data_IF_971631045556
#
_entry.id   IF_971631045556
#
_cell.length_a   1.000
_cell.length_b   1.000
_cell.length_c   1.000
_cell.angle_alpha   90.00
_cell.angle_beta   90.00
_cell.angle_gamma   90.00
#
_symmetry.space_group_name_H-M   'P 1'
#
loop_
_entity.id
_entity.type
_entity.pdbx_description
1 polymer ?
#
# COMPACT_ATOMS: atom_id res chain seq x y z
N UNK A 1 0.93 -20.89 13.45
CA UNK A 1 2.15 -20.71 13.39
C UNK A 1 2.50 -19.29 13.15
N UNK A 2 2.99 -18.46 14.36
CA UNK A 2 2.86 -17.16 15.03
C UNK A 2 3.79 -16.32 14.12
N UNK A 3 3.66 -15.25 13.11
CA UNK A 3 4.32 -14.59 12.75
C UNK A 3 5.18 -13.16 14.35
N UNK A 4 5.79 -13.18 14.74
CA UNK A 4 6.17 -12.21 15.10
C UNK A 4 7.13 -11.66 14.54
N UNK A 5 6.94 -10.20 13.84
CA UNK A 5 7.50 -8.82 13.00
C UNK A 5 7.99 -7.92 14.40
N UNK A 6 9.27 -7.69 14.33
CA UNK A 6 9.89 -6.81 15.17
C UNK A 6 9.51 -5.58 15.13
N UNK A 7 9.54 -4.26 15.43
CA UNK A 7 9.48 -3.16 15.32
C UNK A 7 9.10 -2.02 16.69
N UNK A 8 9.97 -1.80 17.42
CA UNK A 8 9.82 -1.10 18.30
C UNK A 8 9.84 0.19 18.00
N UNK A 9 8.51 0.64 18.02
CA UNK A 9 8.35 2.39 18.29
C UNK A 9 8.20 2.78 19.88
N UNK A 10 8.67 3.93 20.09
CA UNK A 10 8.76 4.26 21.27
C UNK A 10 7.40 4.60 21.59
N UNK A 11 6.58 4.37 22.91
CA UNK A 11 5.23 5.17 23.24
C UNK A 11 5.64 6.37 23.93
N UNK A 12 4.97 7.14 23.76
CA UNK A 12 4.44 8.55 24.30
C UNK A 12 3.04 8.20 25.22
N UNK A 13 3.63 8.26 26.36
CA UNK A 13 2.23 7.96 27.42
C UNK A 13 1.45 9.25 27.48
N UNK A 14 -0.01 8.81 27.13
CA UNK A 14 -1.34 9.88 27.54
C UNK A 14 -1.47 10.06 29.06
N UNK A 15 -1.09 10.70 29.53
CA UNK A 15 -1.63 10.92 31.23
C UNK A 15 -2.93 11.15 31.37
N UNK A 16 -3.87 10.25 32.46
CA UNK A 16 -5.09 10.40 32.95
C UNK A 16 -5.53 11.38 33.39
N UNK A 17 -6.40 11.86 32.62
CA UNK A 17 -7.38 13.03 33.67
C UNK A 17 -8.60 11.88 34.13
N UNK A 18 -8.13 12.60 35.67
CA UNK A 18 -9.70 11.73 36.53
C UNK A 18 -10.56 12.78 36.28
N UNK A 19 -11.58 12.41 35.58
CA UNK A 19 -13.14 12.72 35.84
C UNK A 19 -13.43 12.60 37.39
N UNK A 20 -13.76 13.95 37.77
CA UNK A 20 -14.59 14.03 39.29
C UNK A 20 -15.94 14.15 38.92
N UNK A 21 -16.55 13.41 39.12
CA UNK A 21 -18.09 13.54 39.19
C UNK A 21 -18.57 14.07 40.60
N UNK A 22 -19.75 15.08 40.92
CA UNK A 22 -20.16 15.90 42.04
C UNK A 22 -21.53 14.54 41.96
N UNK A 23 -21.35 14.94 43.44
CA UNK A 23 -22.37 13.77 44.11
C UNK A 23 -23.88 14.75 44.19
N UNK A 24 -24.92 14.00 43.44
CA UNK A 24 -26.04 14.74 43.91
C UNK A 24 -27.13 13.76 44.67
N UNK A 25 -27.20 14.13 45.40
CA UNK A 25 -28.15 12.91 46.45
C UNK A 25 -29.52 12.76 46.23
N UNK A 26 -30.35 11.82 46.08
CA UNK A 26 -31.53 11.14 45.99
C UNK A 26 -32.14 11.45 44.59
N UNK A 27 -32.00 10.34 43.72
CA UNK A 27 -32.80 9.33 43.00
C UNK A 27 -32.76 8.68 42.07
N UNK A 28 -33.50 7.33 42.47
CA UNK A 28 -33.39 6.06 41.58
C UNK A 28 -32.12 5.64 40.81
N UNK A 29 -30.93 4.36 41.16
CA UNK A 29 -30.08 3.77 40.52
C UNK A 29 -30.87 3.60 38.75
N UNK A 30 -30.27 4.03 37.85
CA UNK A 30 -30.70 3.96 36.29
C UNK A 30 -29.04 3.54 36.70
N UNK A 31 -28.91 2.01 36.47
CA UNK A 31 -27.49 1.18 36.44
C UNK A 31 -27.49 1.64 34.66
N UNK A 32 -27.18 2.56 34.53
CA UNK A 32 -26.24 2.94 32.99
C UNK A 32 -24.60 2.02 32.89
N UNK A 33 -25.32 0.62 32.54
CA UNK A 33 -24.30 0.00 32.27
C UNK A 33 -23.15 0.45 30.98
N UNK A 34 -22.82 1.27 31.52
CA UNK A 34 -21.32 1.50 30.49
C UNK A 34 -21.17 0.36 29.98
N UNK A 35 -21.43 -0.08 28.79
CA UNK A 35 -20.93 -0.80 27.89
C UNK A 35 -19.42 -0.46 27.40
N UNK A 36 -18.26 -0.63 27.68
CA UNK A 36 -17.03 -0.43 27.06
C UNK A 36 -17.12 -1.36 26.12
N UNK A 37 -17.00 -0.56 25.18
CA UNK A 37 -16.99 -0.96 23.68
C UNK A 37 -15.89 -1.56 23.58
N UNK A 38 -15.12 -2.92 23.95
CA UNK A 38 -13.72 -2.86 23.49
C UNK A 38 -13.76 -3.24 22.53
N UNK A 39 -12.65 -1.40 22.17
CA UNK A 39 -12.00 -1.22 21.20
C UNK A 39 -10.97 -2.23 20.81
N UNK A 40 -11.09 -3.29 19.75
CA UNK A 40 -10.12 -3.70 18.93
C UNK A 40 -9.45 -3.09 18.50
N UNK A 41 -8.29 -3.38 18.57
CA UNK A 41 -7.35 -2.23 17.38
C UNK A 41 -7.01 -3.75 16.51
N UNK A 42 -6.87 -3.72 15.31
CA UNK A 42 -5.97 -4.47 14.64
C UNK A 42 -5.00 -3.57 13.85
N UNK A 43 -3.96 -4.66 13.77
CA UNK A 43 -3.17 -4.09 13.26
C UNK A 43 -2.60 -4.38 11.96
N UNK A 44 -2.73 -3.25 11.01
CA UNK A 44 -2.42 -3.77 9.47
C UNK A 44 -1.04 -4.65 9.05
N UNK A 45 -0.73 -5.56 8.43
CA UNK A 45 0.47 -6.41 8.42
C UNK A 45 1.17 -6.01 6.99
N UNK A 46 0.15 -6.81 5.81
CA UNK A 46 0.60 -6.71 4.09
C UNK A 46 -0.85 -6.98 3.51
N UNK A 47 -0.51 -6.32 2.61
CA UNK A 47 -1.13 -7.53 1.44
C UNK A 47 -1.10 -8.99 1.26
N UNK A 48 -1.59 -9.88 0.81
CA UNK A 48 -1.38 -11.11 -0.26
C UNK A 48 -1.69 -10.99 -1.39
N UNK A 49 -0.97 -11.83 -1.33
CA UNK A 49 -1.28 -12.42 -3.37
C UNK A 49 -1.40 -14.00 -3.61
N UNK A 50 -2.05 -14.32 -4.13
CA UNK A 50 -2.48 -16.06 -4.25
C UNK A 50 -0.88 -16.25 -5.43
N UNK A 51 -0.62 -16.77 -5.65
CA UNK A 51 0.45 -17.06 -6.68
C UNK A 51 0.72 -18.40 -7.24
N UNK A 52 0.24 -18.83 -8.53
CA UNK A 52 0.66 -20.40 -9.00
C UNK A 52 2.00 -20.55 -8.99
N UNK A 53 2.86 -20.05 -9.49
CA UNK A 53 4.40 -20.42 -9.39
C UNK A 53 5.38 -19.09 -8.44
N UNK A 54 5.54 -19.80 -7.56
CA UNK A 54 6.24 -19.12 -6.50
C UNK A 54 7.95 -18.56 -6.80
N UNK A 55 8.45 -19.46 -7.76
CA UNK A 55 9.95 -18.89 -7.96
C UNK A 55 9.67 -18.05 -9.46
N UNK A 56 8.59 -18.40 -10.43
CA UNK A 56 8.49 -16.94 -11.16
C UNK A 56 8.04 -15.62 -10.63
N UNK A 57 6.79 -15.94 -9.70
CA UNK A 57 6.82 -14.48 -9.44
C UNK A 57 7.67 -13.85 -8.37
N UNK A 58 8.13 -14.78 -7.18
CA UNK A 58 10.05 -13.98 -7.45
C UNK A 58 10.39 -13.36 -8.02
N UNK A 59 11.11 -13.65 -8.96
CA UNK A 59 12.00 -13.18 -10.10
C UNK A 59 11.62 -11.95 -11.04
N UNK A 60 9.97 -12.11 -11.07
CA UNK A 60 9.10 -10.84 -11.63
C UNK A 60 9.37 -9.34 -10.55
N UNK A 61 9.04 -9.89 -9.16
CA UNK A 61 9.28 -8.76 -8.11
C UNK A 61 10.56 -8.50 -8.01
N UNK A 62 11.20 -9.23 -7.97
CA UNK A 62 12.63 -8.85 -7.72
C UNK A 62 13.45 -8.49 -9.17
N UNK A 63 12.92 -8.51 -10.25
CA UNK A 63 14.07 -8.43 -11.24
C UNK A 63 13.28 -7.39 -12.07
N UNK A 64 11.97 -6.90 -11.92
CA UNK A 64 11.23 -5.80 -12.67
C UNK A 64 10.97 -4.83 -11.98
N UNK A 65 10.37 -5.08 -10.58
CA UNK A 65 9.94 -4.17 -9.25
C UNK A 65 11.09 -3.62 -8.94
N UNK A 66 12.28 -4.69 -8.69
CA UNK A 66 13.40 -4.60 -8.16
C UNK A 66 13.23 -4.34 -6.40
N UNK A 67 11.70 -5.16 -5.52
CA UNK A 67 11.38 -5.24 -4.67
C UNK A 67 12.38 -6.83 -4.04
N UNK A 68 13.04 -6.70 -2.85
CA UNK A 68 13.24 -8.06 -2.16
C UNK A 68 12.88 -8.90 -1.42
N UNK A 69 12.84 -10.15 -2.15
CA UNK A 69 12.46 -11.00 -0.92
C UNK A 69 13.21 -11.35 0.90
N UNK A 70 12.34 -10.67 2.05
CA UNK A 70 12.94 -9.93 3.31
C UNK A 70 12.73 -11.47 3.66
N UNK A 71 11.38 -12.41 3.52
CA UNK A 71 11.71 -13.41 4.18
C UNK A 71 10.81 -14.71 3.30
N UNK A 72 11.87 -15.78 3.37
CA UNK A 72 10.73 -17.47 2.61
C UNK A 72 10.55 -18.57 3.66
N UNK A 73 9.25 -18.23 4.02
CA UNK A 73 8.81 -19.36 4.10
C UNK A 73 8.61 -21.08 3.28
N UNK A 74 8.87 -21.11 1.77
CA UNK A 74 8.41 -21.98 1.20
C UNK A 74 7.18 -21.22 0.61
N UNK A 75 5.77 -21.94 0.72
CA UNK A 75 4.55 -22.05 0.23
C UNK A 75 4.35 -20.07 0.35
N UNK A 76 4.86 -19.54 1.43
CA UNK A 76 4.17 -18.23 1.85
C UNK A 76 6.08 -17.20 1.68
N UNK A 77 6.00 -16.13 1.28
CA UNK A 77 7.19 -15.44 0.62
C UNK A 77 7.08 -13.87 1.01
N UNK A 78 7.33 -13.25 2.30
CA UNK A 78 6.92 -11.71 2.91
C UNK A 78 8.36 -10.71 1.47
N UNK A 79 7.91 -9.99 0.98
CA UNK A 79 9.10 -8.44 0.33
C UNK A 79 8.89 -7.67 1.10
N UNK A 80 10.32 -7.29 1.03
CA UNK A 80 10.64 -5.89 1.89
C UNK A 80 9.64 -4.56 1.95
N UNK A 81 9.18 -4.11 0.27
CA UNK A 81 8.05 -3.34 0.32
C UNK A 81 6.93 -4.00 0.60
N UNK A 82 6.67 -4.55 2.01
CA UNK A 82 5.55 -4.47 2.65
C UNK A 82 4.23 -5.70 2.13
N UNK A 83 4.52 -6.40 1.10
CA UNK A 83 3.46 -7.59 0.94
C UNK A 83 4.30 -8.61 0.73
N UNK A 84 3.01 -9.71 0.23
CA UNK A 84 3.43 -10.86 0.45
C UNK A 84 2.43 -11.99 -0.44
N UNK A 85 3.53 -12.86 -0.94
CA UNK A 85 3.05 -14.15 -1.71
C UNK A 85 2.92 -15.29 -1.07
N UNK A 86 1.77 -15.86 -1.37
CA UNK A 86 1.41 -17.66 -0.90
C UNK A 86 1.05 -17.98 -2.54
N UNK A 87 1.23 -19.14 -2.12
CA UNK A 87 0.54 -20.04 -2.81
C UNK A 87 -0.45 -20.71 -3.11
N UNK A 88 -1.00 -20.75 -4.59
CA UNK A 88 -2.51 -20.90 -4.91
C UNK A 88 -2.98 -22.32 -4.18
N UNK A 89 -2.35 -23.18 -4.03
CA UNK A 89 -2.84 -24.48 -3.35
C UNK A 89 -3.29 -24.40 -1.91
N UNK A 90 -2.07 -23.55 -1.12
CA UNK A 90 -2.14 -23.23 0.22
C UNK A 90 -3.43 -22.22 0.51
N UNK A 91 -3.44 -21.27 -0.64
CA UNK A 91 -4.45 -19.81 -0.34
C UNK A 91 -6.03 -21.12 -0.22
N UNK A 92 -5.84 -21.54 -1.15
CA UNK A 92 -7.19 -22.17 -1.75
C UNK A 92 -7.63 -23.05 -0.10
N UNK A 93 -6.77 -23.84 0.23
CA UNK A 93 -7.23 -24.93 1.50
C UNK A 93 -6.99 -23.49 2.78
N UNK A 94 -6.32 -22.70 2.46
CA UNK A 94 -6.93 -21.75 3.63
C UNK A 94 -8.21 -20.95 3.92
N UNK A 95 -8.10 -20.64 2.98
CA UNK A 95 -9.79 -19.97 2.45
C UNK A 95 -11.15 -20.66 2.13
N UNK A 96 -11.14 -22.05 2.11
CA UNK A 96 -11.47 -23.43 2.31
C UNK A 96 -12.92 -23.45 1.00
N UNK A 97 -12.13 -22.58 0.03
CA UNK A 97 -12.37 -22.50 -1.41
C UNK A 97 -11.50 -22.81 -2.82
N UNK A 98 -12.31 -23.21 -3.99
CA UNK A 98 -11.55 -23.96 -5.18
C UNK A 98 -11.40 -22.03 -5.75
N UNK A 99 -12.75 -21.91 -5.87
CA UNK A 99 -12.96 -20.27 -6.75
C UNK A 99 -12.09 -19.34 -6.49
N UNK A 100 -11.20 -19.44 -6.80
CA UNK A 100 -9.97 -17.95 -6.75
C UNK A 100 -10.24 -17.54 -8.41
N UNK A 101 -10.51 -16.63 -8.01
CA UNK A 101 -10.67 -15.41 -9.85
C UNK A 101 -9.04 -14.90 -9.97
N UNK A 102 -8.54 -15.13 -10.91
CA UNK A 102 -7.37 -14.21 -11.21
C UNK A 102 -8.11 -13.29 -12.76
N UNK A 103 -7.08 -12.39 -12.18
CA UNK A 103 -7.70 -10.98 -13.32
C UNK A 103 -8.74 -10.44 -12.94
N UNK A 104 -8.70 -10.35 -11.96
CA UNK A 104 -10.77 -9.48 -10.85
C UNK A 104 -10.16 -8.03 -11.37
N UNK A 105 -9.29 -7.40 -11.51
CA UNK A 105 -9.24 -6.42 -11.43
C UNK A 105 -9.31 -5.41 -10.19
N UNK A 106 -9.77 -5.66 -9.30
CA UNK A 106 -10.10 -4.92 -7.88
C UNK A 106 -9.44 -4.69 -7.10
N UNK A 107 -8.06 -4.64 -7.10
CA UNK A 107 -7.07 -4.58 -6.09
C UNK A 107 -5.96 -4.53 -7.58
N UNK A 108 -4.52 -3.16 -6.72
CA UNK A 108 -3.61 -3.02 -7.79
C UNK A 108 -2.27 -3.05 -6.26
N UNK A 109 -1.15 -3.10 -6.62
CA UNK A 109 0.28 -2.80 -5.74
C UNK A 109 0.39 -1.83 -6.72
N UNK A 110 0.97 -0.92 -5.64
CA UNK A 110 1.21 0.97 -6.07
C UNK A 110 2.42 0.88 -6.13
N UNK A 111 3.42 1.38 -6.89
CA UNK A 111 4.88 1.49 -6.33
C UNK A 111 5.23 2.88 -7.43
N UNK A 112 6.29 3.96 -6.67
CA UNK A 112 6.43 4.99 -7.59
C UNK A 112 7.95 4.97 -8.01
N UNK A 113 8.32 4.93 -8.82
CA UNK A 113 9.54 5.48 -9.22
C UNK A 113 10.25 7.05 -9.62
N UNK A 114 11.31 7.17 -9.23
CA UNK A 114 11.62 8.76 -9.49
C UNK A 114 11.82 9.26 -10.58
N UNK A 115 12.84 7.56 -11.69
CA UNK A 115 13.25 8.05 -12.98
C UNK A 115 12.45 7.47 -13.71
N UNK A 116 10.71 8.19 -14.03
CA UNK A 116 10.05 7.03 -14.79
C UNK A 116 10.99 6.82 -15.97
N UNK A 117 11.26 7.54 -16.41
CA UNK A 117 11.52 7.64 -18.26
C UNK A 117 12.35 6.84 -18.35
N UNK A 118 13.62 6.43 -17.34
CA UNK A 118 14.24 5.42 -17.19
C UNK A 118 13.58 3.92 -16.78
N UNK A 119 12.63 3.71 -16.28
CA UNK A 119 12.07 3.00 -15.98
C UNK A 119 11.08 2.26 -17.46
N UNK A 120 10.84 3.30 -17.91
CA UNK A 120 9.68 3.22 -19.13
C UNK A 120 10.80 2.40 -20.26
N UNK A 121 11.63 2.71 -19.95
CA UNK A 121 13.03 2.87 -21.20
C UNK A 121 13.26 0.59 -20.75
N UNK A 122 13.34 0.51 -19.46
CA UNK A 122 13.90 -0.22 -19.06
C UNK A 122 12.55 -1.59 -19.00
N UNK A 123 11.10 -1.57 -19.00
CA UNK A 123 10.18 -2.05 -19.22
C UNK A 123 10.29 -2.87 -20.66
N UNK A 124 11.27 -1.80 -22.00
CA UNK A 124 11.52 -2.87 -23.21
C UNK A 124 11.96 -3.85 -22.99
N UNK A 125 12.89 -4.15 -22.00
CA UNK A 125 13.51 -5.44 -21.72
C UNK A 125 12.81 -6.71 -21.46
N UNK A 126 11.36 -6.57 -21.42
CA UNK A 126 10.41 -7.52 -20.79
C UNK A 126 9.05 -7.51 -22.18
N UNK A 127 9.78 -7.90 -23.10
CA UNK A 127 8.86 -8.08 -24.24
C UNK A 127 7.45 -8.87 -23.94
N UNK A 128 7.60 -9.68 -22.85
CA UNK A 128 5.84 -10.55 -22.96
C UNK A 128 5.12 -9.87 -21.59
N UNK A 129 5.64 -8.54 -21.05
CA UNK A 129 4.51 -7.77 -19.89
C UNK A 129 3.66 -7.61 -20.98
N UNK A 130 2.11 -8.26 -19.71
CA UNK A 130 0.95 -7.48 -20.47
C UNK A 130 0.40 -6.50 -19.49
N UNK A 131 0.43 -5.54 -20.63
CA UNK A 131 -0.01 -4.03 -20.18
C UNK A 131 -1.24 -4.48 -20.04
N UNK A 132 -2.15 -3.63 -18.71
CA UNK A 132 -3.89 -2.94 -18.56
C UNK A 132 -4.04 -1.91 -19.40
N UNK A 133 -3.02 -0.96 -19.18
CA UNK A 133 -2.62 0.46 -20.58
C UNK A 133 -1.56 0.65 -20.14
N UNK A 134 -0.78 1.71 -21.84
CA UNK A 134 0.36 2.04 -21.69
C UNK A 134 0.52 3.15 -20.93
N UNK A 135 1.30 3.98 -21.04
CA UNK A 135 1.89 5.27 -20.13
C UNK A 135 0.53 6.05 -20.12
N UNK A 136 -0.42 6.80 -19.48
CA UNK A 136 -1.06 7.83 -19.19
C UNK A 136 -0.62 9.03 -17.75
N UNK A 137 -1.31 9.80 -18.27
CA UNK A 137 -0.96 11.20 -17.42
C UNK A 137 -2.33 11.60 -16.76
N UNK A 138 -2.41 11.14 -15.12
CA UNK A 138 -3.31 11.79 -14.21
C UNK A 138 -3.90 12.91 -14.59
N UNK A 139 -4.88 13.44 -13.96
CA UNK A 139 -5.66 14.80 -13.64
C UNK A 139 -4.92 15.31 -12.64
N UNK A 140 -4.03 14.81 -11.66
CA UNK A 140 -3.47 15.66 -11.06
C UNK A 140 -1.75 15.52 -11.44
N UNK A 141 -1.57 15.48 -12.75
CA UNK A 141 0.08 15.66 -13.41
C UNK A 141 1.10 14.51 -13.08
N UNK A 142 0.92 13.43 -12.33
CA UNK A 142 1.63 12.01 -12.07
C UNK A 142 1.27 11.42 -13.85
N UNK A 143 2.43 10.84 -14.63
CA UNK A 143 1.84 9.73 -15.41
C UNK A 143 2.42 8.22 -14.82
N UNK A 144 1.45 7.53 -15.25
CA UNK A 144 0.91 5.84 -14.46
C UNK A 144 1.40 4.98 -15.67
N UNK A 145 2.14 3.76 -15.64
CA UNK A 145 1.88 2.85 -16.07
C UNK A 145 0.98 1.83 -15.41
N UNK A 146 0.46 0.75 -16.14
CA UNK A 146 -0.32 -0.35 -15.16
C UNK A 146 -0.09 -1.80 -16.40
N UNK A 147 0.26 -2.98 -15.65
CA UNK A 147 0.93 -4.15 -16.05
C UNK A 147 0.35 -4.98 -14.96
N UNK A 148 0.43 -6.81 -15.60
CA UNK A 148 0.02 -7.95 -15.11
C UNK A 148 1.33 -8.21 -14.44
N UNK A 149 0.97 -8.70 -13.27
CA UNK A 149 1.95 -9.92 -12.85
C UNK A 149 1.92 -11.24 -13.38
N UNK A 150 2.66 -12.43 -13.04
CA UNK A 150 2.81 -13.66 -13.83
C UNK A 150 1.20 -14.04 -13.46
N UNK A 151 0.50 -13.63 -12.52
CA UNK A 151 -0.80 -14.52 -11.90
C UNK A 151 -2.12 -13.64 -12.37
N UNK A 152 -1.51 -11.95 -13.29
CA UNK A 152 -2.76 -11.20 -13.06
C UNK A 152 -3.28 -10.01 -11.77
N UNK A 153 -2.42 -10.05 -10.91
CA UNK A 153 -2.35 -8.92 -10.24
C UNK A 153 -2.06 -7.83 -10.90
N UNK A 154 -2.91 -6.36 -10.79
CA UNK A 154 -2.39 -5.54 -11.53
C UNK A 154 -1.30 -4.22 -10.57
N UNK A 155 -0.26 -4.20 -11.32
CA UNK A 155 0.91 -3.36 -11.01
C UNK A 155 0.97 -2.06 -11.30
N UNK A 156 0.21 -1.02 -10.41
CA UNK A 156 1.02 0.28 -11.30
C UNK A 156 1.78 0.49 -10.63
N UNK A 157 2.44 1.24 -11.76
CA UNK A 157 3.91 2.26 -11.21
C UNK A 157 3.85 3.34 -11.80
N UNK A 158 3.39 4.69 -10.51
CA UNK A 158 3.56 6.08 -10.98
C UNK A 158 4.81 6.68 -10.97
N UNK A 159 4.97 7.96 -11.73
CA UNK A 159 5.81 8.97 -11.62
C UNK A 159 6.22 9.28 -10.40
N UNK A 160 6.81 9.84 -9.39
CA UNK A 160 7.26 9.73 -7.71
C UNK A 160 6.55 11.26 -7.79
N UNK A 161 5.67 11.18 -6.76
CA UNK A 161 4.83 12.97 -6.38
C UNK A 161 5.88 13.50 -6.38
N UNK A 162 7.36 13.79 -5.85
CA UNK A 162 7.64 14.82 -5.63
C UNK A 162 8.76 15.16 -6.94
N UNK A 163 8.75 14.27 -7.82
CA UNK A 163 9.27 14.62 -9.17
C UNK A 163 8.18 15.17 -9.92
N UNK A 164 6.81 14.88 -9.97
CA UNK A 164 5.97 15.53 -10.42
C UNK A 164 5.59 16.90 -9.44
N UNK A 165 5.71 17.33 -8.20
CA UNK A 165 6.01 18.96 -7.69
C UNK A 165 6.83 19.32 -8.47
N UNK A 166 7.85 18.89 -8.44
CA UNK A 166 9.23 19.71 -9.36
C UNK A 166 9.31 20.05 -10.68
N UNK A 167 8.77 19.17 -11.10
CA UNK A 167 8.61 19.31 -12.76
C UNK A 167 7.05 20.70 -12.44
N UNK A 168 6.22 20.38 -11.95
CA UNK A 168 5.32 21.35 -11.91
C UNK A 168 5.62 22.78 -11.94
N UNK A 169 6.18 22.73 -10.71
CA UNK A 169 6.83 24.60 -10.09
C UNK A 169 8.39 24.99 -11.14
N UNK A 170 8.93 24.11 -11.78
CA UNK A 170 9.69 24.28 -12.79
C UNK A 170 9.05 24.82 -14.38
N UNK A 171 8.15 24.26 -14.73
CA UNK A 171 7.34 24.84 -15.60
C UNK A 171 6.41 26.24 -15.45
N UNK A 172 6.66 26.88 -14.25
CA UNK A 172 6.45 28.11 -13.63
C UNK A 172 4.73 28.33 -13.41
N UNK A 173 4.54 27.18 -12.52
CA UNK A 173 3.08 27.11 -11.71
C UNK A 173 3.91 27.74 -10.14
N UNK A 174 2.67 28.16 -9.67
CA UNK A 174 2.55 28.52 -8.28
C UNK A 174 2.46 27.49 -7.30
N UNK A 175 2.96 27.87 -6.30
CA UNK A 175 2.83 26.60 -5.14
C UNK A 175 1.42 26.51 -4.89
N UNK A 176 0.58 27.55 -5.00
CA UNK A 176 -1.09 27.21 -5.10
C UNK A 176 -1.65 26.35 -5.83
N UNK A 177 -1.15 26.82 -6.96
CA UNK A 177 -1.82 26.11 -8.25
C UNK A 177 -0.89 24.42 -8.26
N UNK A 178 0.42 24.74 -8.38
CA UNK A 178 0.76 22.83 -7.96
C UNK A 178 -0.02 21.77 -6.86
N UNK A 179 -0.35 22.83 -5.94
CA UNK A 179 -0.98 22.22 -4.77
C UNK A 179 -2.63 21.98 -5.16
N UNK A 180 -3.17 22.57 -5.34
CA UNK A 180 -4.23 22.73 -6.07
C UNK A 180 -4.43 21.23 -7.30
N UNK A 181 -3.36 21.24 -8.67
CA UNK A 181 -3.39 20.03 -9.19
C UNK A 181 -2.78 18.92 -8.92
N UNK A 182 -1.64 18.78 -8.14
CA UNK A 182 -1.53 17.70 -7.26
C UNK A 182 -2.07 17.12 -6.53
N UNK A 183 -3.33 17.47 -6.04
CA UNK A 183 -3.76 17.70 -4.67
C UNK A 183 -3.36 17.37 -3.33
N UNK A 184 -2.15 18.11 -3.26
CA UNK A 184 -0.99 17.58 -2.22
C UNK A 184 -1.39 19.09 -1.13
N UNK A 185 -0.91 18.92 0.31
CA UNK A 185 -1.15 19.95 0.83
C UNK A 185 -0.09 21.22 0.35
N UNK A 186 -0.26 22.26 0.42
CA UNK A 186 0.33 23.94 -0.01
C UNK A 186 1.85 23.48 1.17
N UNK A 187 1.69 23.22 2.33
CA UNK A 187 2.74 23.42 3.07
C UNK A 187 3.86 21.56 2.87
N UNK A 188 3.24 20.86 2.05
CA UNK A 188 3.92 19.81 1.41
C UNK A 188 5.10 20.43 0.23
N UNK A 189 3.98 20.78 -0.66
CA UNK A 189 4.88 21.44 -1.93
C UNK A 189 5.93 22.58 -1.62
N UNK A 190 5.32 23.54 -0.79
CA UNK A 190 6.89 24.53 -0.25
C UNK A 190 7.93 24.05 0.31
N UNK A 191 7.87 22.14 -0.01
CA UNK A 191 9.25 21.76 0.80
C UNK A 191 10.48 22.03 -0.98
N UNK A 192 9.55 21.93 -1.96
CA UNK A 192 10.04 21.99 -2.94
C UNK A 192 10.29 22.99 -4.13
N UNK A 193 9.79 24.37 -3.46
CA UNK A 193 9.93 25.39 -4.07
C UNK A 193 10.77 26.41 -4.18
#
# INVERSE_FOLDING_TARGET
MHLQVLGEAQGKEISNAKNVVPRVDGCEAFFIFAQSKLTVMLKFKCPLLAVTDMEKSIEFYEELIGDRVAMNFGENVVFEGGFALQEMKTWKAMIHTENVRRKNNAVELYFEEENFDRFLEYLKEFPKLKYVHGVEEMPWGQRVVRFYDPDFHIIEVGEAMDAVIKKLLKSGMTVEQVSEKSQYPIEYVKRFA
#
